data_IF_342704289475
#
_entry.id   IF_342704289475
#
_cell.length_a   1.000
_cell.length_b   1.000
_cell.length_c   1.000
_cell.angle_alpha   90.00
_cell.angle_beta   90.00
_cell.angle_gamma   90.00
#
_symmetry.space_group_name_H-M   'P 1'
#
loop_
_entity.id
_entity.type
_entity.pdbx_description
1 polymer ?
#
# COMPACT_ATOMS: atom_id res chain seq x y z
N UNK A 1 -10.45 15.58 -27.99
CA UNK A 1 -9.85 14.50 -27.01
C UNK A 1 -11.19 13.79 -26.60
N UNK A 2 -10.91 12.40 -26.95
CA UNK A 2 -11.94 11.14 -27.27
C UNK A 2 -11.56 10.47 -25.94
N UNK A 3 -13.19 10.53 -25.02
CA UNK A 3 -12.82 9.98 -24.01
C UNK A 3 -13.76 8.08 -23.98
N UNK A 4 -13.84 8.03 -24.91
CA UNK A 4 -14.31 6.61 -25.46
C UNK A 4 -13.27 5.38 -24.71
N UNK A 5 -13.49 4.67 -24.03
CA UNK A 5 -12.57 3.39 -23.69
C UNK A 5 -12.16 2.71 -25.09
N UNK A 6 -10.77 2.39 -25.16
CA UNK A 6 -10.78 1.73 -26.29
C UNK A 6 -11.20 -0.05 -25.86
N UNK A 7 -11.08 -0.93 -27.21
CA UNK A 7 -11.70 -2.74 -27.26
C UNK A 7 -10.80 -3.11 -26.03
N UNK A 8 -9.72 -2.93 -25.46
CA UNK A 8 -9.01 -3.68 -24.61
C UNK A 8 -9.70 -3.52 -23.46
N UNK A 9 -9.58 -1.90 -23.29
CA UNK A 9 -10.16 -0.83 -22.04
C UNK A 9 -11.60 -1.74 -21.42
N UNK A 10 -12.47 -1.75 -22.21
CA UNK A 10 -13.94 -2.30 -22.42
C UNK A 10 -13.72 -3.73 -21.75
N UNK A 11 -12.74 -4.94 -22.65
CA UNK A 11 -12.45 -6.02 -22.35
C UNK A 11 -11.91 -6.27 -20.83
N UNK A 12 -11.51 -5.29 -20.32
CA UNK A 12 -10.70 -5.11 -18.83
C UNK A 12 -11.85 -5.09 -18.31
N UNK A 13 -12.65 -4.07 -18.45
CA UNK A 13 -13.70 -3.67 -17.40
C UNK A 13 -15.07 -4.84 -17.45
N UNK A 14 -14.78 -4.96 -18.44
CA UNK A 14 -15.95 -6.55 -18.53
C UNK A 14 -15.16 -8.02 -17.94
N UNK A 15 -13.97 -7.86 -17.80
CA UNK A 15 -13.65 -9.09 -16.79
C UNK A 15 -13.74 -9.10 -15.54
N UNK A 16 -13.10 -7.26 -14.87
CA UNK A 16 -13.32 -6.76 -13.56
C UNK A 16 -14.93 -7.12 -12.98
N UNK A 17 -15.84 -6.73 -14.18
CA UNK A 17 -17.10 -6.65 -13.81
C UNK A 17 -18.32 -8.44 -13.55
N UNK A 18 -17.73 -9.08 -14.35
CA UNK A 18 -17.70 -10.45 -13.79
C UNK A 18 -17.36 -11.01 -13.05
N UNK A 19 -15.71 -10.80 -12.68
CA UNK A 19 -15.03 -10.82 -11.58
C UNK A 19 -15.90 -10.91 -10.35
N UNK A 20 -16.09 -9.11 -10.22
CA UNK A 20 -16.82 -8.29 -9.19
C UNK A 20 -18.53 -9.35 -8.90
N UNK A 21 -18.96 -9.36 -9.80
CA UNK A 21 -20.50 -10.08 -10.00
C UNK A 21 -20.38 -11.73 -9.45
N UNK A 22 -19.45 -12.17 -9.64
CA UNK A 22 -19.16 -13.85 -9.12
C UNK A 22 -18.59 -14.21 -7.90
N UNK A 23 -17.58 -13.15 -7.55
CA UNK A 23 -16.49 -13.47 -6.53
C UNK A 23 -17.28 -12.36 -5.39
N UNK A 24 -17.08 -11.19 -5.70
CA UNK A 24 -17.31 -10.51 -5.13
C UNK A 24 -19.00 -10.17 -4.00
N UNK A 25 -19.71 -9.93 -4.86
CA UNK A 25 -21.14 -9.98 -4.40
C UNK A 25 -21.47 -11.33 -3.57
N UNK A 26 -21.85 -12.67 -3.80
CA UNK A 26 -21.40 -13.85 -2.95
C UNK A 26 -21.22 -13.75 -1.51
N UNK A 27 -20.20 -12.94 -1.52
CA UNK A 27 -19.25 -13.00 -0.18
C UNK A 27 -19.42 -11.74 0.68
N UNK A 28 -19.59 -10.52 0.03
CA UNK A 28 -19.18 -9.02 0.47
C UNK A 28 -20.16 -8.83 2.14
N UNK A 29 -21.41 -9.21 2.13
CA UNK A 29 -21.48 -9.19 3.12
C UNK A 29 -21.63 -9.95 4.29
N UNK A 30 -21.48 -11.42 4.26
CA UNK A 30 -20.76 -11.85 5.14
C UNK A 30 -19.45 -11.89 5.76
N UNK A 31 -18.25 -11.28 5.00
CA UNK A 31 -17.04 -10.77 5.21
C UNK A 31 -17.04 -9.56 5.87
N UNK A 32 -18.36 -8.59 5.75
CA UNK A 32 -18.11 -7.42 6.19
C UNK A 32 -18.83 -7.80 7.68
N UNK A 33 -19.81 -8.98 7.88
CA UNK A 33 -20.32 -8.76 9.43
C UNK A 33 -19.10 -9.64 9.96
N UNK A 34 -18.41 -10.25 9.45
CA UNK A 34 -17.56 -11.28 10.14
C UNK A 34 -15.90 -10.32 10.25
N UNK A 35 -16.02 -9.22 9.67
CA UNK A 35 -14.53 -8.50 9.64
C UNK A 35 -13.46 -9.26 9.45
N UNK A 36 -13.52 -10.14 8.43
CA UNK A 36 -13.19 -11.72 8.12
C UNK A 36 -12.30 -10.77 6.34
N UNK A 37 -10.70 -10.94 6.33
CA UNK A 37 -10.05 -10.89 5.47
C UNK A 37 -10.20 -11.77 4.59
N UNK A 38 -10.68 -11.50 2.85
CA UNK A 38 -11.22 -11.58 2.21
C UNK A 38 -9.76 -12.50 1.18
N UNK A 39 -9.14 -13.36 2.19
CA UNK A 39 -7.51 -14.41 1.38
C UNK A 39 -8.23 -14.87 0.28
N UNK A 40 -9.72 -15.66 0.03
CA UNK A 40 -9.29 -16.28 -1.32
C UNK A 40 -9.66 -15.28 -2.39
N UNK A 41 -10.57 -14.37 -2.32
CA UNK A 41 -10.89 -13.14 -3.81
C UNK A 41 -9.43 -12.64 -3.50
N UNK A 42 -8.82 -12.16 -3.02
CA UNK A 42 -7.34 -11.88 -2.85
C UNK A 42 -6.66 -12.57 -3.57
N UNK A 43 -6.63 -14.11 -3.76
CA UNK A 43 -5.74 -14.86 -4.52
C UNK A 43 -6.18 -15.26 -6.14
N UNK A 44 -7.64 -15.12 -5.99
CA UNK A 44 -8.49 -14.92 -7.32
C UNK A 44 -7.72 -13.85 -8.14
N UNK A 45 -7.78 -12.84 -7.32
CA UNK A 45 -7.44 -11.47 -8.41
C UNK A 45 -6.31 -11.32 -8.83
N UNK A 46 -5.23 -12.12 -7.98
CA UNK A 46 -4.32 -11.83 -8.06
C UNK A 46 -3.71 -12.97 -9.37
N UNK A 47 -3.95 -13.72 -9.43
CA UNK A 47 -4.23 -14.86 -10.62
C UNK A 47 -5.01 -14.22 -11.92
N UNK A 48 -6.00 -13.40 -11.78
CA UNK A 48 -6.36 -12.70 -12.67
C UNK A 48 -5.85 -11.50 -13.65
N UNK A 49 -4.46 -11.34 -12.70
CA UNK A 49 -4.05 -9.47 -13.04
C UNK A 49 -4.84 -8.90 -12.52
N UNK A 50 -5.54 -8.44 -11.64
CA UNK A 50 -6.86 -7.60 -11.13
C UNK A 50 -6.21 -6.61 -10.23
N UNK A 51 -4.67 -6.49 -9.72
CA UNK A 51 -4.32 -5.79 -9.01
C UNK A 51 -2.81 -5.49 -9.48
N UNK A 52 -2.80 -3.86 -8.79
CA UNK A 52 -1.65 -3.08 -9.58
C UNK A 52 -1.19 -2.77 -10.72
N UNK A 53 -2.69 -2.83 -11.20
CA UNK A 53 -2.24 -2.76 -12.78
C UNK A 53 -1.45 -2.14 -13.66
N UNK A 54 -0.97 -1.00 -13.11
CA UNK A 54 0.39 0.23 -13.00
C UNK A 54 1.55 -0.32 -12.77
N UNK A 55 1.88 -1.50 -11.90
CA UNK A 55 2.92 -1.66 -11.71
C UNK A 55 3.73 -2.01 -13.30
N UNK A 56 5.16 -1.77 -13.19
CA UNK A 56 5.34 -2.38 -14.41
C UNK A 56 5.82 -4.02 -14.58
N UNK A 57 5.86 -4.49 -15.46
CA UNK A 57 5.94 -6.18 -15.57
C UNK A 57 7.35 -6.34 -15.15
N UNK A 58 8.73 -5.49 -15.38
CA UNK A 58 9.35 -5.86 -14.74
C UNK A 58 9.92 -5.99 -13.43
N UNK A 59 8.65 -5.81 -12.37
CA UNK A 59 8.19 -5.54 -11.29
C UNK A 59 7.36 -6.70 -10.89
N UNK A 60 6.64 -7.59 -11.90
CA UNK A 60 5.75 -8.61 -11.71
C UNK A 60 4.22 -8.33 -11.99
N UNK A 61 4.13 -7.27 -12.21
CA UNK A 61 2.90 -6.24 -12.58
C UNK A 61 2.65 -5.98 -13.71
N UNK A 62 0.99 -6.22 -14.19
CA UNK A 62 0.51 -6.37 -15.55
C UNK A 62 0.73 -5.36 -16.71
N UNK A 63 1.91 -4.15 -15.88
CA UNK A 63 2.82 -3.12 -16.60
C UNK A 63 1.51 -1.91 -17.75
N UNK A 64 0.27 -2.13 -17.20
CA UNK A 64 -1.06 -1.33 -17.89
C UNK A 64 -0.88 0.49 -17.54
N UNK A 65 -2.01 0.72 -17.27
CA UNK A 65 -1.91 2.17 -16.56
C UNK A 65 -2.92 2.61 -15.72
N UNK A 66 -2.72 3.71 -15.09
CA UNK A 66 -3.98 4.27 -13.86
C UNK A 66 -5.07 4.31 -14.27
N UNK A 67 -5.31 4.49 -15.55
CA UNK A 67 -6.49 4.56 -16.23
C UNK A 67 -7.29 3.06 -16.42
N UNK A 68 -6.93 2.21 -16.42
CA UNK A 68 -7.10 0.84 -16.47
C UNK A 68 -6.96 0.39 -14.83
N UNK A 69 -6.24 1.10 -13.93
CA UNK A 69 -6.26 0.72 -12.52
C UNK A 69 -7.98 1.04 -12.65
N UNK A 70 -8.41 2.64 -12.41
CA UNK A 70 -9.60 2.98 -12.16
C UNK A 70 -10.50 2.28 -13.04
N UNK A 71 -10.24 1.75 -14.21
CA UNK A 71 -11.53 0.97 -15.08
C UNK A 71 -11.64 -0.34 -14.02
N UNK A 72 -10.64 -0.98 -13.20
CA UNK A 72 -11.44 -2.31 -12.72
C UNK A 72 -11.71 -2.02 -11.52
N UNK A 73 -11.18 -0.82 -10.39
CA UNK A 73 -11.85 -0.66 -9.54
C UNK A 73 -12.76 -0.11 -9.30
N UNK A 74 -13.11 0.64 -10.53
CA UNK A 74 -14.81 1.07 -10.46
C UNK A 74 -16.18 0.00 -10.07
N UNK A 75 -15.63 -1.05 -11.20
CA UNK A 75 -16.36 -1.86 -11.29
C UNK A 75 -16.23 -2.65 -9.75
N UNK A 76 -15.23 -3.30 -9.60
CA UNK A 76 -15.26 -3.69 -8.18
C UNK A 76 -15.70 -3.03 -6.68
N UNK A 77 -15.69 -1.66 -6.96
CA UNK A 77 -16.57 -0.51 -6.09
C UNK A 77 -17.63 -0.54 -6.26
N UNK A 78 -18.65 -1.36 -7.17
CA UNK A 78 -20.15 -0.96 -7.47
C UNK A 78 -20.66 -2.02 -6.31
N UNK A 79 -19.97 -3.29 -6.76
CA UNK A 79 -20.50 -4.61 -5.82
C UNK A 79 -20.39 -4.36 -4.41
N UNK A 80 -19.00 -4.30 -4.16
CA UNK A 80 -18.33 -4.27 -2.91
C UNK A 80 -17.39 -3.54 -2.37
N UNK A 81 -17.36 -2.34 -1.59
CA UNK A 81 -16.49 -1.74 -1.23
C UNK A 81 -15.42 -2.28 -0.38
N UNK A 82 -15.98 -2.65 0.98
CA UNK A 82 -14.80 -3.45 1.64
C UNK A 82 -13.63 -4.36 0.95
N UNK A 83 -14.24 -4.67 0.01
CA UNK A 83 -13.33 -6.11 -0.91
C UNK A 83 -12.09 -5.41 -1.50
N UNK A 84 -13.16 -4.49 -2.43
CA UNK A 84 -12.56 -3.82 -3.48
C UNK A 84 -11.23 -2.94 -2.61
N UNK A 85 -11.29 -2.16 -1.45
CA UNK A 85 -10.66 -1.21 -0.72
C UNK A 85 -9.34 -2.46 -0.60
N UNK A 86 -9.96 -3.74 -0.37
CA UNK A 86 -8.51 -4.54 0.59
C UNK A 86 -7.91 -5.03 -0.80
N UNK A 87 -8.52 -5.01 -2.27
CA UNK A 87 -8.03 -5.45 -3.45
C UNK A 87 -6.90 -4.27 -3.85
N UNK A 88 -7.55 -2.88 -3.68
CA UNK A 88 -6.47 -1.31 -4.06
C UNK A 88 -5.71 -1.62 -3.20
N UNK A 89 -5.55 -2.19 -2.13
CA UNK A 89 -4.57 -1.71 -0.25
C UNK A 89 -3.11 -2.54 -1.08
N UNK A 90 -3.14 -3.82 -1.84
CA UNK A 90 -2.14 -4.42 -2.20
C UNK A 90 -1.30 -3.91 -2.39
N UNK A 91 -1.30 -2.91 -3.16
CA UNK A 91 -0.16 -1.82 -4.30
C UNK A 91 -0.33 -0.41 -3.87
N UNK A 92 -1.12 -0.36 -2.70
CA UNK A 92 -1.32 1.00 -2.19
C UNK A 92 0.73 1.53 -1.71
N UNK A 93 0.69 2.42 -2.27
CA UNK A 93 2.63 3.11 -2.23
C UNK A 93 3.23 2.05 -3.25
N UNK A 94 3.09 1.42 -4.02
CA UNK A 94 4.15 1.04 -5.34
C UNK A 94 5.00 1.77 -5.76
N UNK A 95 4.09 3.14 -6.10
CA UNK A 95 4.46 4.50 -7.02
C UNK A 95 5.64 4.70 -6.08
N UNK A 96 6.18 4.57 -4.97
CA UNK A 96 7.47 4.93 -4.18
C UNK A 96 8.42 4.15 -4.92
N UNK A 97 8.64 2.68 -4.77
CA UNK A 97 9.55 1.74 -5.72
C UNK A 97 9.71 2.31 -7.45
N UNK A 98 8.53 2.46 -8.14
CA UNK A 98 8.81 2.88 -9.46
C UNK A 98 9.41 3.85 -9.83
N UNK A 99 8.79 5.22 -8.72
CA UNK A 99 9.60 6.56 -9.39
C UNK A 99 11.22 7.01 -8.43
N UNK A 100 11.40 5.80 -7.06
CA UNK A 100 12.62 6.93 -6.53
C UNK A 100 12.77 5.24 -6.17
N UNK A 101 12.51 4.21 -6.05
CA UNK A 101 13.27 2.96 -5.55
C UNK A 101 14.27 2.78 -6.78
N UNK A 102 15.42 1.94 -6.34
CA UNK A 102 16.10 0.83 -7.47
C UNK A 102 15.33 -0.67 -7.77
N UNK A 103 15.83 -0.59 -8.94
CA UNK A 103 15.27 -2.06 -9.44
C UNK A 103 15.81 -3.08 -8.32
N UNK A 104 16.60 -3.29 -7.42
CA UNK A 104 16.71 -4.25 -6.70
C UNK A 104 15.69 -4.13 -5.62
N UNK A 105 15.25 -2.88 -5.14
CA UNK A 105 14.31 -2.61 -4.38
C UNK A 105 13.18 -2.59 -5.13
N UNK A 106 12.13 -2.50 -6.32
CA UNK A 106 11.32 -3.05 -6.59
C UNK A 106 11.21 -4.52 -6.81
N UNK A 107 12.09 -5.23 -7.59
CA UNK A 107 12.46 -6.55 -7.56
C UNK A 107 12.17 -7.39 -5.87
N UNK A 108 13.08 -6.99 -4.90
CA UNK A 108 12.65 -7.42 -3.47
C UNK A 108 10.95 -7.38 -3.21
N UNK A 109 10.32 -6.24 -3.11
CA UNK A 109 9.19 -6.21 -2.31
C UNK A 109 8.33 -5.99 -3.44
N UNK A 110 8.15 -5.61 -4.50
CA UNK A 110 6.69 -5.78 -5.61
C UNK A 110 6.84 -6.90 -6.08
N UNK A 111 8.03 -7.97 -6.55
CA UNK A 111 7.31 -9.06 -7.57
C UNK A 111 7.13 -10.01 -6.65
N UNK A 112 7.10 -10.40 -5.32
CA UNK A 112 6.28 -11.12 -4.24
C UNK A 112 4.71 -10.50 -3.83
N UNK A 113 4.63 -9.41 -4.65
CA UNK A 113 2.73 -9.37 -4.26
C UNK A 113 2.20 -9.83 -5.73
N UNK A 114 3.03 -9.92 -6.93
CA UNK A 114 2.43 -10.75 -8.03
C UNK A 114 2.41 -12.21 -8.25
N UNK A 115 3.86 -12.49 -7.68
CA UNK A 115 4.30 -13.62 -7.84
C UNK A 115 4.41 -14.84 -6.54
N UNK A 116 3.92 -14.36 -5.51
CA UNK A 116 3.96 -15.09 -4.10
C UNK A 116 2.61 -14.10 -3.68
N UNK A 117 2.93 -14.60 -1.87
CA UNK A 117 1.55 -14.27 -1.33
C UNK A 117 2.14 -12.58 -0.63
N UNK A 118 2.99 -12.12 -1.29
CA UNK A 118 3.82 -10.79 -0.89
C UNK A 118 2.12 -9.68 -0.66
N UNK A 119 2.21 -8.85 0.65
CA UNK A 119 1.02 -7.96 0.59
C UNK A 119 1.59 -6.71 1.28
N UNK A 120 1.51 -5.40 0.63
CA UNK A 120 2.13 -4.28 0.88
C UNK A 120 1.07 -3.12 1.90
N UNK A 121 2.04 -2.35 2.81
CA UNK A 121 0.75 -1.23 2.85
C UNK A 121 1.81 0.32 3.49
N UNK A 122 1.44 0.98 3.63
CA UNK A 122 1.93 2.35 3.65
C UNK A 122 1.54 3.49 5.07
N UNK A 123 2.37 3.18 5.94
CA UNK A 123 2.25 3.73 7.16
C UNK A 123 2.50 5.16 7.24
N UNK A 124 1.39 5.86 7.29
CA UNK A 124 1.81 7.74 7.27
C UNK A 124 1.69 7.98 8.20
N UNK A 125 -0.06 7.68 8.46
CA UNK A 125 -0.70 8.36 9.83
C UNK A 125 -0.41 8.35 11.08
N UNK A 126 -0.31 9.00 11.85
CA UNK A 126 -0.09 8.64 13.28
C UNK A 126 -1.49 9.29 14.54
N UNK A 127 -1.22 8.93 15.37
CA UNK A 127 -1.97 9.44 16.68
C UNK A 127 -2.21 11.42 16.47
N UNK A 128 -1.00 11.72 16.25
CA UNK A 128 -1.02 13.12 16.38
C UNK A 128 -0.84 13.81 15.07
N UNK A 129 -0.76 13.02 14.05
CA UNK A 129 -0.37 13.64 12.33
C UNK A 129 -1.38 12.72 11.39
N UNK A 130 -2.54 13.36 11.19
CA UNK A 130 -2.86 12.68 9.93
C UNK A 130 -2.83 13.91 9.14
N UNK A 131 -3.51 14.75 8.37
CA UNK A 131 -3.04 15.71 7.38
C UNK A 131 -2.28 16.89 7.14
N UNK A 132 -1.62 16.84 8.28
CA UNK A 132 -0.50 17.42 8.18
C UNK A 132 0.80 16.55 8.84
N UNK A 133 1.08 15.33 7.79
CA UNK A 133 1.69 14.98 7.77
C UNK A 133 3.52 15.13 8.09
N UNK A 134 4.06 16.37 8.05
CA UNK A 134 5.34 16.66 8.25
C UNK A 134 5.49 16.92 9.85
N UNK A 135 4.15 16.44 10.62
CA UNK A 135 3.75 16.61 11.86
C UNK A 135 4.28 15.06 12.65
N UNK A 136 4.98 14.22 11.12
CA UNK A 136 5.02 13.03 11.92
C UNK A 136 6.03 12.76 12.90
N UNK A 137 6.22 11.78 13.56
CA UNK A 137 7.40 11.80 14.87
C UNK A 137 7.50 10.50 15.18
N UNK A 138 7.31 9.48 14.57
CA UNK A 138 7.89 7.92 14.24
C UNK A 138 9.49 8.48 13.69
N UNK A 139 10.56 8.04 14.11
CA UNK A 139 11.78 8.44 14.17
C UNK A 139 12.59 7.06 13.38
N UNK A 140 13.33 7.40 12.69
CA UNK A 140 14.52 6.40 12.10
C UNK A 140 15.85 6.38 11.95
N UNK A 141 16.84 6.49 13.44
CA UNK A 141 18.52 6.69 12.95
C UNK A 141 19.03 5.75 12.82
N UNK A 142 20.25 6.48 12.03
CA UNK A 142 21.01 5.59 11.34
C UNK A 142 22.01 5.05 12.11
N UNK A 143 21.65 3.37 12.60
CA UNK A 143 23.24 2.57 13.55
C UNK A 143 23.99 1.62 12.58
N UNK A 144 25.00 1.92 11.90
CA UNK A 144 26.23 1.14 11.38
C UNK A 144 25.23 0.86 9.34
N UNK A 145 25.35 0.35 9.13
CA UNK A 145 24.38 -0.25 8.01
C UNK A 145 22.70 -0.69 8.46
N UNK A 146 22.36 -0.37 9.75
CA UNK A 146 20.95 -0.24 9.52
C UNK A 146 20.10 0.83 9.90
N UNK A 147 19.21 1.04 9.93
CA UNK A 147 18.18 2.19 10.33
C UNK A 147 17.28 1.41 11.64
N UNK A 148 17.37 2.20 12.92
CA UNK A 148 16.45 1.90 13.70
C UNK A 148 15.07 3.14 14.23
N UNK A 149 13.98 2.01 13.72
CA UNK A 149 12.72 2.73 13.85
C UNK A 149 12.05 2.35 15.23
N UNK A 150 11.49 3.47 15.68
CA UNK A 150 10.76 3.60 17.22
C UNK A 150 8.81 4.61 16.73
N UNK A 151 8.45 4.68 17.08
CA UNK A 151 7.11 5.67 16.87
C UNK A 151 5.78 3.94 16.88
N UNK A 152 4.56 4.84 16.45
CA UNK A 152 3.57 4.28 16.00
C UNK A 152 2.81 5.09 14.78
N UNK A 153 2.14 4.25 14.22
CA UNK A 153 1.25 3.98 13.32
C UNK A 153 -0.15 3.95 13.39
N UNK A 154 -1.12 4.40 13.22
CA UNK A 154 -2.32 4.20 12.99
C UNK A 154 -3.64 4.21 11.87
N UNK A 155 -4.41 3.69 11.55
CA UNK A 155 -5.27 3.75 10.41
C UNK A 155 -4.67 2.89 9.50
N UNK A 156 -3.75 1.94 9.74
CA UNK A 156 -2.80 1.70 8.03
C UNK A 156 -3.40 0.31 7.78
N UNK A 157 -3.55 0.23 6.27
CA UNK A 157 -4.01 -0.65 5.92
C UNK A 157 -3.17 -2.00 5.17
N UNK A 158 -3.60 -2.97 5.26
CA UNK A 158 -3.00 -4.74 5.53
C UNK A 158 -1.35 -4.38 6.83
N UNK A 159 -1.90 -3.47 7.97
CA UNK A 159 -1.05 -3.57 9.18
C UNK A 159 -0.30 -5.26 9.59
N UNK A 160 -1.81 -6.21 9.61
CA UNK A 160 -1.54 -7.19 10.32
C UNK A 160 -1.36 -8.23 9.01
N UNK A 161 -1.39 -7.71 7.59
CA UNK A 161 -1.44 -9.00 6.39
C UNK A 161 -0.18 -8.75 5.94
N UNK A 162 0.52 -7.52 5.74
CA UNK A 162 1.28 -6.95 5.32
C UNK A 162 3.08 -8.10 5.61
N UNK A 163 3.26 -8.38 4.45
CA UNK A 163 4.63 -8.79 4.23
C UNK A 163 5.64 -7.64 4.18
N UNK A 164 5.87 -6.55 4.38
CA UNK A 164 6.72 -5.41 4.58
C UNK A 164 5.29 -4.19 4.54
N UNK A 165 6.09 -3.19 5.11
CA UNK A 165 5.66 -1.48 5.22
C UNK A 165 6.16 -0.72 5.07
N UNK A 166 6.02 0.64 3.79
CA UNK A 166 6.44 1.74 3.91
C UNK A 166 6.25 2.56 4.94
N UNK A 167 7.33 3.25 5.59
CA UNK A 167 7.05 3.61 6.72
C UNK A 167 7.60 5.20 6.45
N UNK A 168 6.68 5.95 7.06
CA UNK A 168 7.08 7.19 6.35
C UNK A 168 7.27 7.50 8.09
N UNK A 169 8.99 8.45 7.67
CA UNK A 169 9.85 8.11 8.93
C UNK A 169 10.41 9.97 9.39
N UNK A 170 10.38 10.20 10.58
CA UNK A 170 11.66 11.11 10.53
C UNK A 170 12.96 11.05 10.60
N UNK A 171 13.60 11.01 9.49
CA UNK A 171 15.57 10.68 9.68
C UNK A 171 16.07 11.94 9.60
N UNK A 172 15.78 13.02 9.72
CA UNK A 172 16.70 14.45 9.95
C UNK A 172 16.19 15.80 10.70
N UNK A 173 15.49 15.17 11.89
CA UNK A 173 15.30 16.64 12.84
C UNK A 173 15.10 17.58 12.93
N UNK A 174 17.15 17.79 12.29
CA UNK A 174 17.72 19.12 12.91
C UNK A 174 17.42 20.07 11.56
N UNK A 175 17.01 19.68 10.31
CA UNK A 175 16.71 19.94 8.92
C UNK A 175 15.90 21.23 9.14
N UNK A 176 16.65 22.99 8.87
CA UNK A 176 15.83 23.95 8.92
C UNK A 176 14.82 23.25 8.30
N UNK A 177 14.96 22.86 7.12
CA UNK A 177 13.26 23.06 6.23
C UNK A 177 12.85 21.69 6.88
N UNK A 178 11.29 21.74 7.20
CA UNK A 178 10.34 20.81 7.72
C UNK A 178 10.25 20.00 6.49
N UNK A 179 10.06 19.93 5.55
CA UNK A 179 9.79 18.46 3.95
C UNK A 179 11.19 18.37 3.73
N UNK A 180 12.36 18.59 4.53
CA UNK A 180 13.52 17.94 4.06
C UNK A 180 13.76 16.81 5.45
N UNK A 181 13.08 16.59 6.26
CA UNK A 181 13.52 16.19 8.00
C UNK A 181 12.57 14.42 7.55
N UNK A 182 11.92 14.26 7.29
CA UNK A 182 11.27 12.56 6.62
C UNK A 182 11.69 12.00 5.40
N UNK A 183 12.02 10.75 5.66
CA UNK A 183 12.15 9.72 4.80
C UNK A 183 10.86 8.56 4.74
N UNK A 184 11.35 8.03 3.51
CA UNK A 184 10.17 6.31 3.33
C UNK A 184 10.92 5.42 3.34
N UNK A 185 10.52 4.31 4.14
CA UNK A 185 11.69 2.98 4.84
C UNK A 185 10.86 1.69 4.28
N UNK A 186 11.60 1.00 3.89
CA UNK A 186 10.54 -0.02 3.67
C UNK A 186 10.89 -1.21 4.60
N UNK A 187 10.03 -1.70 5.77
CA UNK A 187 10.12 -2.26 7.00
C UNK A 187 9.48 -3.53 6.74
N UNK A 188 10.00 -5.02 6.71
CA UNK A 188 9.54 -6.59 7.00
C UNK A 188 8.47 -6.23 8.22
N UNK A 189 7.76 -6.76 8.09
CA UNK A 189 6.95 -7.21 9.29
C UNK A 189 7.36 -8.36 10.40
N UNK A 190 8.30 -9.10 9.93
CA UNK A 190 8.92 -10.38 10.66
C UNK A 190 9.55 -9.88 11.06
N UNK A 191 10.48 -8.51 11.42
CA UNK A 191 11.44 -7.99 12.04
C UNK A 191 11.01 -8.15 13.89
N UNK A 192 12.07 -8.52 14.36
CA UNK A 192 11.92 -7.96 16.06
C UNK A 192 11.62 -6.34 16.23
N UNK A 193 10.28 -6.06 16.61
CA UNK A 193 10.25 -5.08 16.71
C UNK A 193 9.33 -4.69 16.25
N UNK A 194 8.70 -5.15 14.64
CA UNK A 194 7.41 -4.79 14.78
C UNK A 194 5.92 -5.61 15.22
N UNK A 195 4.81 -4.81 15.83
CA UNK A 195 3.95 -4.95 16.00
C UNK A 195 2.58 -4.41 15.38
N UNK A 196 1.86 -5.14 15.34
CA UNK A 196 0.43 -4.87 14.52
C UNK A 196 -0.64 -5.51 15.37
N UNK A 197 -1.60 -4.74 15.51
CA UNK A 197 -2.97 -4.83 16.09
C UNK A 197 -3.91 -4.57 15.65
N UNK A 198 -4.67 -5.35 14.79
CA UNK A 198 -6.28 -5.03 14.60
C UNK A 198 -7.28 -4.17 14.53
N UNK A 199 -7.94 -3.46 14.00
CA UNK A 199 -8.66 -2.28 14.74
C UNK A 199 -10.23 -2.60 13.96
N UNK A 200 -10.76 -3.22 14.86
CA UNK A 200 -12.23 -4.00 14.87
C UNK A 200 -13.06 -3.10 15.03
N UNK A 201 -14.68 -3.35 15.00
CA UNK A 201 -15.82 -2.26 15.52
C UNK A 201 -15.91 -1.40 14.16
N UNK A 202 -15.10 -1.37 12.85
CA UNK A 202 -15.13 0.21 12.10
C UNK A 202 -16.53 0.16 11.73
N UNK A 203 -16.97 1.02 11.11
CA UNK A 203 -18.18 1.49 10.41
C UNK A 203 -18.49 0.87 9.25
N UNK A 204 -17.46 0.72 8.58
CA UNK A 204 -17.98 0.29 7.13
C UNK A 204 -16.69 -0.09 6.59
N UNK A 205 -16.51 -0.93 5.24
CA UNK A 205 -15.01 -1.77 4.73
C UNK A 205 -14.24 -2.66 5.59
N UNK A 206 -15.08 -3.44 6.57
CA UNK A 206 -15.27 -4.16 7.80
C UNK A 206 -13.71 -5.26 7.37
N UNK A 207 -14.23 -5.73 6.34
CA UNK A 207 -13.25 -6.97 5.81
C UNK A 207 -11.65 -6.59 5.09
N UNK A 208 -11.84 -5.22 5.09
CA UNK A 208 -10.29 -4.68 5.01
C UNK A 208 -9.32 -4.85 6.25
N UNK A 209 -8.22 -5.26 6.10
CA UNK A 209 -7.24 -5.28 7.32
C UNK A 209 -6.86 -3.66 7.36
N UNK A 210 -6.82 -3.20 8.77
CA UNK A 210 -6.76 -2.29 9.28
C UNK A 210 -5.89 -1.88 10.72
N UNK A 211 -4.97 -1.50 10.92
CA UNK A 211 -4.47 -1.78 12.27
C UNK A 211 -3.30 -0.25 12.59
N UNK A 212 -3.44 -0.54 13.95
CA UNK A 212 -2.09 0.07 14.73
C UNK A 212 -0.97 -0.74 14.45
N UNK A 213 0.58 0.27 13.97
CA UNK A 213 1.18 -0.71 13.73
C UNK A 213 2.39 0.42 15.07
N UNK A 214 3.26 -0.56 15.76
CA UNK A 214 4.43 -0.10 17.09
C UNK A 214 5.52 -0.56 16.81
N UNK A 215 6.29 0.24 16.41
CA UNK A 215 8.06 0.15 15.82
C UNK A 215 8.53 0.53 17.14
N UNK A 216 9.67 -0.48 17.87
CA UNK A 216 10.25 -0.67 19.20
C UNK A 216 11.19 -1.14 18.81
N UNK A 217 12.43 -0.39 18.35
CA UNK A 217 13.77 -0.35 18.35
C UNK A 217 13.84 -1.55 16.82
N UNK A 218 13.18 -1.31 15.87
CA UNK A 218 12.87 -1.70 14.96
C UNK A 218 14.30 -2.12 13.95
N UNK A 219 14.80 -2.43 13.59
CA UNK A 219 15.91 -2.97 12.84
C UNK A 219 15.59 -3.26 11.51
N UNK A 220 16.49 -2.40 10.68
CA UNK A 220 16.00 -2.47 9.23
C UNK A 220 17.73 -2.38 8.34
N UNK A 221 17.78 -3.08 7.21
CA UNK A 221 19.33 -2.63 6.24
C UNK A 221 18.90 -1.08 5.99
N UNK A 222 19.91 -0.50 5.31
CA UNK A 222 20.01 0.98 4.85
C UNK A 222 19.26 0.60 4.09
N UNK A 223 19.97 0.01 3.29
CA UNK A 223 19.33 -0.37 1.70
C UNK A 223 17.89 -0.48 1.23
N UNK A 224 16.65 -0.53 2.87
CA UNK A 224 15.66 -0.60 2.49
C UNK A 224 14.93 1.25 3.19
N UNK A 225 16.05 2.40 2.28
CA UNK A 225 15.35 3.36 2.35
C UNK A 225 15.17 3.61 1.14
N UNK A 226 14.26 3.98 0.32
CA UNK A 226 13.43 4.25 -0.87
C UNK A 226 14.20 5.97 -1.29
N UNK A 227 14.33 5.75 -2.09
CA UNK A 227 15.11 7.33 -2.76
C UNK A 227 16.21 7.84 -2.10
N UNK A 228 16.11 9.03 -1.32
CA UNK A 228 16.89 10.24 -0.99
C UNK A 228 16.66 10.27 0.64
N UNK A 229 17.50 9.84 1.55
CA UNK A 229 17.37 10.49 2.84
C UNK A 229 16.41 11.83 3.06
N UNK A 230 15.79 12.31 3.79
CA UNK A 230 15.07 13.37 3.93
C UNK A 230 14.11 13.68 2.49
N UNK A 231 13.75 13.18 1.60
CA UNK A 231 13.50 13.62 0.57
C UNK A 231 11.36 12.32 0.36
N UNK A 232 11.50 11.86 1.98
CA UNK A 232 10.07 11.61 1.99
C UNK A 232 9.06 12.20 1.74
N UNK A 233 8.95 13.84 2.10
CA UNK A 233 7.55 14.54 2.11
C UNK A 233 7.48 14.16 0.52
N UNK A 234 7.75 14.92 -0.72
CA UNK A 234 8.46 14.69 -2.04
C UNK A 234 7.99 13.64 -2.31
N UNK A 235 8.51 12.75 -2.17
CA UNK A 235 8.05 11.39 -2.60
C UNK A 235 6.65 10.99 -2.17
N UNK A 236 5.92 11.54 -1.07
CA UNK A 236 4.69 11.15 -0.47
C UNK A 236 3.52 12.01 -1.12
N UNK A 237 4.28 13.32 -1.88
CA UNK A 237 3.44 13.78 -2.55
C UNK A 237 2.92 13.41 -4.12
N UNK A 238 3.87 13.15 -4.94
CA UNK A 238 4.36 12.34 -6.36
C UNK A 238 3.17 11.19 -5.88
N UNK A 239 3.24 10.39 -4.66
CA UNK A 239 2.57 9.59 -4.50
C UNK A 239 0.82 9.81 -4.86
N UNK A 240 0.69 11.04 -3.98
CA UNK A 240 -0.96 11.39 -4.15
C UNK A 240 -1.21 11.91 -5.15
N UNK A 241 -0.37 12.60 -5.65
CA UNK A 241 -0.72 13.29 -6.76
C UNK A 241 -0.80 12.26 -8.02
N UNK A 242 -0.49 10.75 -7.80
CA UNK A 242 -0.92 9.78 -8.65
C UNK A 242 -2.21 8.90 -8.28
N UNK A 243 -1.84 8.51 -7.15
CA UNK A 243 -3.05 7.65 -6.39
C UNK A 243 -4.37 8.25 -6.28
N UNK A 244 -4.89 9.18 -6.02
CA UNK A 244 -6.05 10.13 -6.42
C UNK A 244 -7.11 9.63 -7.55
N UNK A 245 -5.79 9.11 -8.66
CA UNK A 245 -6.69 9.36 -9.79
C UNK A 245 -7.17 7.68 -9.98
N UNK A 246 -7.34 6.79 -8.52
CA UNK A 246 -7.49 5.51 -8.53
C UNK A 246 -8.20 5.55 -7.11
N UNK A 247 -7.97 5.88 -6.29
CA UNK A 247 -8.62 5.41 -4.67
C UNK A 247 -9.59 6.19 -4.81
#
# INVERSE_FOLDING_TARGET
MDFLLSKEQKSIQKAAREFARGELAPMGRELDLTETYPADIVKKARELGLIGLFVPEKFGGPGLGYLEQAIVLEELWKVDPGISQQLCSLTFGAEEFILFGTDEQGKKFLDPIFNGDGVMGFAITEPDAGSDTLSAATTAVRDGNEWVLNGSKVMIGNGTKGTFMLVFCLTDPDNPSRSKRHSIIAVETDRPGYKAESMHGKMGLRCSDTAAIYLTNCRVPAENLIGTRGNGFHQLMAFFDRSRAYV
#
